data_IF_757842913477
#
_entry.id   IF_757842913477
#
_cell.length_a   1.000
_cell.length_b   1.000
_cell.length_c   1.000
_cell.angle_alpha   90.00
_cell.angle_beta   90.00
_cell.angle_gamma   90.00
#
_symmetry.space_group_name_H-M   'P 1'
#
loop_
_entity.id
_entity.type
_entity.pdbx_description
1 polymer ?
#
# COMPACT_ATOMS: atom_id res chain seq x y z
N UNK A 1 17.56 43.05 23.60
CA UNK A 1 17.28 43.20 22.47
C UNK A 1 18.07 41.61 22.17
N UNK A 2 20.03 41.72 22.21
CA UNK A 2 20.71 40.56 21.72
C UNK A 2 20.11 39.24 22.25
N UNK A 3 19.55 39.51 23.29
CA UNK A 3 19.48 38.19 24.12
C UNK A 3 18.31 37.40 23.96
N UNK A 4 17.51 38.42 23.50
CA UNK A 4 15.87 37.97 23.00
C UNK A 4 15.75 37.06 21.39
N UNK A 5 16.54 37.38 20.59
CA UNK A 5 17.32 37.48 18.84
C UNK A 5 17.71 35.45 19.29
N UNK A 6 18.64 35.46 20.30
CA UNK A 6 19.33 34.15 20.57
C UNK A 6 18.91 33.42 21.18
N UNK A 7 17.58 33.50 22.16
CA UNK A 7 16.40 32.37 22.60
C UNK A 7 15.45 32.16 21.09
N UNK A 8 15.15 33.63 20.64
CA UNK A 8 14.40 33.14 19.61
C UNK A 8 14.82 32.22 18.60
N UNK A 9 16.06 32.50 17.94
CA UNK A 9 16.76 31.58 17.25
C UNK A 9 16.99 30.17 17.97
N UNK A 10 17.28 29.54 18.81
CA UNK A 10 17.60 28.68 19.57
C UNK A 10 16.55 27.47 19.22
N UNK A 11 14.85 28.12 19.98
CA UNK A 11 13.52 27.31 19.36
C UNK A 11 13.21 27.05 18.08
N UNK A 12 13.43 27.49 17.02
CA UNK A 12 13.51 27.31 15.93
C UNK A 12 14.17 25.66 15.22
N UNK A 13 15.13 26.07 16.19
CA UNK A 13 16.48 24.55 15.61
C UNK A 13 15.57 23.13 16.31
N UNK A 14 15.26 23.70 17.89
CA UNK A 14 14.69 22.16 18.06
C UNK A 14 13.25 21.78 17.38
N UNK A 15 12.91 22.42 17.32
CA UNK A 15 11.35 22.21 16.14
C UNK A 15 11.78 21.55 15.10
N UNK A 16 12.78 21.41 14.74
CA UNK A 16 13.59 20.44 13.34
C UNK A 16 13.26 19.10 13.60
N UNK A 17 13.66 18.88 15.42
CA UNK A 17 14.19 17.74 15.80
C UNK A 17 13.73 16.82 16.16
N UNK A 18 11.73 17.54 16.82
CA UNK A 18 10.75 16.47 16.56
C UNK A 18 11.25 14.91 15.53
N UNK A 19 11.05 14.26 15.74
CA UNK A 19 10.87 13.24 14.54
C UNK A 19 9.31 13.22 14.28
N UNK A 20 8.88 14.17 13.85
CA UNK A 20 7.39 14.58 13.49
C UNK A 20 6.60 13.40 13.17
N UNK A 21 5.07 13.12 13.19
CA UNK A 21 4.10 12.25 13.02
C UNK A 21 4.34 11.36 11.79
N UNK A 22 5.03 10.25 12.92
CA UNK A 22 5.55 8.94 11.45
C UNK A 22 4.13 8.07 11.48
N UNK A 23 3.51 8.13 10.05
CA UNK A 23 2.56 7.31 10.00
C UNK A 23 2.27 5.59 10.13
N UNK A 24 1.32 5.26 10.58
CA UNK A 24 1.87 3.74 10.54
C UNK A 24 2.07 3.32 9.85
N UNK A 25 3.02 1.86 9.28
CA UNK A 25 3.61 1.31 8.56
C UNK A 25 2.30 1.22 7.33
N UNK A 26 2.19 1.19 6.31
CA UNK A 26 0.95 0.21 5.55
C UNK A 26 0.96 -1.01 5.61
N UNK A 27 -0.62 -1.44 5.85
CA UNK A 27 -0.49 -2.88 6.25
C UNK A 27 -0.44 -3.51 4.96
N UNK A 28 -0.68 -3.36 3.87
CA UNK A 28 -0.56 -3.87 2.07
C UNK A 28 0.50 -3.24 1.43
N UNK A 29 1.48 -4.21 1.12
CA UNK A 29 2.32 -3.48 0.31
C UNK A 29 2.41 -4.71 -1.49
N UNK A 30 1.85 -3.92 -2.56
CA UNK A 30 1.04 -3.89 -3.84
C UNK A 30 2.30 -4.29 -4.64
N UNK A 31 2.68 -5.43 -4.81
CA UNK A 31 3.41 -5.52 -6.60
C UNK A 31 2.78 -6.25 -7.09
N UNK A 32 2.91 -5.90 -8.11
CA UNK A 32 2.81 -6.00 -9.90
C UNK A 32 3.60 -7.28 -10.39
N UNK A 33 2.95 -8.12 -10.61
CA UNK A 33 3.12 -9.71 -11.52
C UNK A 33 4.18 -9.18 -12.47
N UNK A 34 5.45 -9.96 -12.37
CA UNK A 34 6.06 -9.64 -13.47
C UNK A 34 6.39 -8.34 -13.44
N UNK A 35 6.20 -7.30 -12.67
CA UNK A 35 6.89 -5.87 -13.21
C UNK A 35 8.24 -5.76 -13.73
N UNK A 36 9.09 -6.16 -13.19
CA UNK A 36 10.76 -6.52 -14.22
C UNK A 36 10.86 -6.63 -15.44
N UNK A 37 10.05 -7.27 -16.27
CA UNK A 37 9.52 -7.47 -17.39
C UNK A 37 9.01 -6.57 -17.89
N UNK A 38 8.06 -6.30 -17.20
CA UNK A 38 7.23 -5.46 -18.24
C UNK A 38 7.60 -3.89 -18.29
N UNK A 39 8.36 -3.56 -17.14
CA UNK A 39 9.18 -2.49 -16.63
C UNK A 39 10.39 -2.58 -16.11
N UNK A 40 11.69 -3.02 -17.32
CA UNK A 40 12.92 -3.21 -17.17
C UNK A 40 13.85 -1.92 -16.49
N UNK A 41 15.12 -2.28 -15.93
CA UNK A 41 16.02 -0.86 -15.99
C UNK A 41 16.44 -0.48 -17.22
N UNK A 42 16.44 -0.96 -18.07
CA UNK A 42 16.58 -0.88 -19.85
C UNK A 42 15.80 0.32 -20.33
N UNK A 43 14.42 0.17 -20.01
CA UNK A 43 13.48 0.95 -20.24
C UNK A 43 13.07 2.08 -19.80
N UNK A 44 13.25 2.98 -21.03
CA UNK A 44 13.17 4.93 -20.90
C UNK A 44 11.77 5.32 -20.00
N UNK A 45 12.13 5.79 -18.71
CA UNK A 45 10.93 5.87 -18.12
C UNK A 45 10.64 4.85 -17.51
N UNK A 46 10.84 3.75 -17.24
CA UNK A 46 10.48 2.88 -16.45
C UNK A 46 9.96 3.01 -15.33
N UNK A 47 10.44 3.38 -14.47
CA UNK A 47 9.95 3.53 -12.79
C UNK A 47 8.68 4.47 -12.79
N UNK A 48 8.63 5.58 -14.08
CA UNK A 48 7.00 6.61 -14.02
C UNK A 48 5.95 5.83 -14.83
N UNK A 49 6.58 4.82 -15.86
CA UNK A 49 5.24 4.11 -16.73
C UNK A 49 4.87 2.97 -15.24
N UNK A 50 5.76 2.18 -14.49
CA UNK A 50 5.13 1.23 -13.30
C UNK A 50 4.55 2.29 -12.88
N UNK A 51 4.65 3.51 -12.11
CA UNK A 51 4.12 4.56 -10.85
C UNK A 51 2.74 4.53 -12.03
N UNK A 52 2.84 5.71 -12.98
CA UNK A 52 1.67 5.49 -13.55
C UNK A 52 0.37 4.62 -14.03
N UNK A 53 0.89 3.38 -14.07
CA UNK A 53 0.51 2.22 -13.77
C UNK A 53 -0.12 1.55 -12.55
N UNK A 54 0.77 2.07 -11.31
CA UNK A 54 0.02 1.94 -10.25
C UNK A 54 -1.65 2.90 -9.90
N UNK A 55 -1.12 3.66 -9.89
CA UNK A 55 -2.01 5.41 -9.70
C UNK A 55 -3.29 5.38 -10.37
N UNK A 56 -3.49 4.92 -11.86
CA UNK A 56 -4.04 5.00 -12.58
C UNK A 56 -5.45 3.09 -12.66
N UNK A 57 -4.94 2.19 -11.89
CA UNK A 57 -5.11 1.22 -11.25
C UNK A 57 -5.95 1.15 -10.30
N UNK A 58 -5.33 1.77 -9.22
CA UNK A 58 -5.45 2.38 -7.66
C UNK A 58 -6.79 2.99 -7.83
N UNK A 59 -6.67 4.15 -8.67
CA UNK A 59 -8.05 4.82 -9.02
C UNK A 59 -8.92 4.05 -9.28
N UNK A 60 -9.00 3.30 -10.40
CA UNK A 60 -9.98 2.68 -11.50
C UNK A 60 -10.92 1.91 -10.26
N UNK A 61 -10.22 0.98 -9.40
CA UNK A 61 -10.57 0.47 -8.32
C UNK A 61 -11.34 0.90 -7.23
N UNK A 62 -11.55 2.26 -6.98
CA UNK A 62 -11.24 2.94 -6.10
C UNK A 62 -10.36 3.24 -4.75
N UNK A 63 -9.21 2.82 -5.34
CA UNK A 63 -8.57 2.77 -4.06
C UNK A 63 -7.32 4.49 -4.03
N UNK A 64 -7.22 5.03 -3.14
CA UNK A 64 -6.43 6.04 -2.91
C UNK A 64 -4.72 5.71 -3.35
N UNK A 65 -4.73 6.51 -4.37
CA UNK A 65 -3.20 5.79 -4.78
C UNK A 65 -1.97 6.26 -3.19
N UNK A 66 -2.18 7.49 -2.74
CA UNK A 66 -1.37 7.82 -1.84
C UNK A 66 -1.21 7.54 -0.35
N UNK A 67 -2.63 6.69 -0.12
CA UNK A 67 -2.78 5.38 0.72
C UNK A 67 -2.22 4.49 0.45
N UNK A 68 -2.24 3.66 -0.89
CA UNK A 68 -2.22 2.89 -1.26
C UNK A 68 -2.47 1.19 -0.98
N UNK A 69 -3.36 1.50 -0.15
CA UNK A 69 -4.28 0.41 0.78
C UNK A 69 -5.95 0.73 1.31
N UNK A 70 -6.85 -0.46 0.97
CA UNK A 70 -8.16 -0.15 1.34
C UNK A 70 -8.43 -0.95 2.27
N UNK A 71 -9.62 -0.81 3.65
CA UNK A 71 -10.32 -1.56 4.37
C UNK A 71 -11.59 -2.58 3.89
N UNK A 72 -11.44 -2.49 2.31
CA UNK A 72 -12.70 -2.96 1.57
C UNK A 72 -12.41 -4.16 0.68
N UNK A 73 -13.00 -5.03 1.10
CA UNK A 73 -12.67 -6.32 -0.03
C UNK A 73 -12.60 -6.29 -1.80
N UNK A 74 -13.80 -5.34 -2.20
CA UNK A 74 -14.20 -5.47 -3.62
C UNK A 74 -13.01 -4.39 -3.96
N UNK A 75 -12.39 -3.41 -3.15
CA UNK A 75 -11.35 -2.74 -3.68
C UNK A 75 -10.61 -3.64 -3.91
N UNK A 76 -9.77 -4.51 -3.02
CA UNK A 76 -8.18 -5.30 -3.01
C UNK A 76 -7.92 -5.96 -3.43
N UNK A 77 -9.66 -6.81 -4.16
CA UNK A 77 -9.97 -7.65 -5.35
C UNK A 77 -10.07 -7.08 -6.47
N UNK A 78 -10.66 -5.69 -6.99
CA UNK A 78 -10.06 -5.29 -8.12
C UNK A 78 -8.85 -4.90 -8.68
N UNK A 79 -7.73 -4.60 -7.55
CA UNK A 79 -6.86 -4.71 -7.68
C UNK A 79 -5.90 -6.00 -8.38
N UNK A 80 -5.79 -6.91 -7.28
CA UNK A 80 -6.21 -8.48 -7.49
C UNK A 80 -6.22 -8.82 -9.22
N UNK A 81 -7.23 -8.73 -9.70
CA UNK A 81 -7.92 -8.83 -10.71
C UNK A 81 -6.96 -8.78 -12.13
N UNK A 82 -6.20 -7.10 -11.73
CA UNK A 82 -5.40 -6.36 -12.71
C UNK A 82 -4.15 -6.82 -12.34
N UNK A 83 -3.90 -7.90 -11.76
CA UNK A 83 -2.29 -8.33 -11.77
C UNK A 83 -1.43 -8.00 -10.63
N UNK A 84 -2.21 -7.29 -9.39
CA UNK A 84 -1.81 -6.83 -8.55
C UNK A 84 -1.76 -7.69 -7.01
N UNK A 85 -0.72 -8.07 -6.67
CA UNK A 85 -0.45 -8.97 -5.31
C UNK A 85 0.56 -8.64 -4.47
N UNK A 86 -0.54 -9.27 -3.20
CA UNK A 86 0.12 -8.98 -1.85
C UNK A 86 1.12 -10.42 -1.33
N UNK A 87 2.42 -9.88 -0.89
CA UNK A 87 3.30 -10.45 -0.48
C UNK A 87 3.12 -11.65 0.35
N UNK A 88 1.90 -11.60 1.12
CA UNK A 88 1.59 -12.50 2.16
C UNK A 88 0.41 -13.13 1.61
N UNK A 89 0.11 -13.39 0.53
CA UNK A 89 -0.66 -14.62 -0.49
C UNK A 89 -2.10 -13.22 -0.45
N UNK A 90 -2.97 -14.00 -1.13
CA UNK A 90 -4.38 -13.30 -1.63
C UNK A 90 -5.24 -13.00 -0.60
N UNK A 91 -5.98 -11.31 -0.54
CA UNK A 91 -5.94 -10.40 0.26
C UNK A 91 -7.23 -10.94 1.04
N UNK A 92 -8.11 -11.66 0.47
CA UNK A 92 -9.23 -12.87 1.17
C UNK A 92 -8.70 -13.37 2.12
N UNK A 93 -6.81 -14.32 1.86
CA UNK A 93 -6.71 -15.02 3.05
C UNK A 93 -5.68 -13.91 3.76
N UNK A 94 -5.98 -13.13 3.93
CA UNK A 94 -5.68 -11.86 5.11
C UNK A 94 -6.64 -11.89 6.44
N UNK A 95 -5.60 -11.40 7.41
CA UNK A 95 -6.27 -11.67 9.06
C UNK A 95 -7.57 -10.55 8.98
N UNK A 96 -7.58 -9.28 7.96
CA UNK A 96 -8.28 -8.09 8.13
C UNK A 96 -9.36 -8.10 7.49
N UNK A 97 -9.21 -8.97 6.51
CA UNK A 97 -10.66 -9.26 5.35
C UNK A 97 -10.65 -10.43 5.41
N UNK A 98 -10.61 -11.73 6.61
CA UNK A 98 -11.10 -12.77 6.86
C UNK A 98 -12.67 -12.44 6.78
N UNK A 99 -12.99 -12.05 7.71
CA UNK A 99 -14.66 -11.95 8.03
C UNK A 99 -15.29 -11.26 6.85
N UNK A 100 -14.64 -10.29 5.46
CA UNK A 100 -15.69 -9.79 5.12
C UNK A 100 -16.45 -10.94 3.85
N UNK A 101 -17.66 -10.43 3.99
CA UNK A 101 -18.89 -11.57 3.22
C UNK A 101 -18.16 -12.04 1.52
N UNK A 102 -17.68 -10.74 0.89
CA UNK A 102 -17.15 -11.12 -0.31
C UNK A 102 -15.85 -12.14 -0.58
N UNK A 103 -15.07 -11.54 0.63
CA UNK A 103 -13.76 -12.77 1.04
C UNK A 103 -14.36 -14.20 1.41
N UNK A 104 -15.00 -14.08 2.20
CA UNK A 104 -15.91 -16.09 2.22
C UNK A 104 -16.58 -16.45 1.19
N UNK A 105 -16.97 -15.61 0.33
CA UNK A 105 -17.46 -16.26 -1.16
C UNK A 105 -16.68 -16.26 -1.64
N UNK A 106 -15.32 -15.59 -1.81
CA UNK A 106 -14.70 -15.62 -2.97
C UNK A 106 -13.65 -17.03 -2.45
N UNK A 107 -13.44 -17.32 -1.01
CA UNK A 107 -12.80 -18.11 -0.34
C UNK A 107 -13.28 -19.57 -0.67
N UNK A 108 -14.85 -19.63 -0.55
CA UNK A 108 -15.37 -20.90 -0.77
C UNK A 108 -15.03 -21.46 -2.25
N UNK A 109 -14.44 -20.55 -3.09
CA UNK A 109 -14.40 -21.22 -4.87
C UNK A 109 -12.62 -20.95 -5.12
N UNK A 110 -12.01 -20.21 -3.94
CA UNK A 110 -10.62 -19.98 -4.65
C UNK A 110 -9.74 -20.54 -3.67
N UNK A 111 -9.93 -20.82 -2.69
CA UNK A 111 -9.13 -20.75 -0.86
C UNK A 111 -8.84 -22.53 -0.95
N UNK A 112 -7.93 -22.74 -0.59
CA UNK A 112 -7.47 -23.79 0.05
C UNK A 112 -8.13 -24.61 1.30
N UNK A 113 -9.11 -25.29 1.55
CA UNK A 113 -9.58 -25.72 2.92
C UNK A 113 -9.18 -25.58 4.22
N UNK A 114 -7.68 -25.33 4.40
CA UNK A 114 -6.40 -24.95 5.04
C UNK A 114 -6.12 -23.55 5.24
N UNK A 115 -6.85 -22.70 4.34
CA UNK A 115 -6.16 -21.50 3.87
C UNK A 115 -5.97 -20.83 5.47
N UNK A 116 -6.15 -20.59 6.42
CA UNK A 116 -5.40 -20.09 7.45
C UNK A 116 -4.19 -20.29 7.82
N UNK A 117 -3.61 -19.66 7.39
CA UNK A 117 -2.05 -19.43 7.78
C UNK A 117 -1.55 -18.99 9.06
N UNK A 118 -2.64 -17.95 9.24
CA UNK A 118 -1.76 -16.85 10.79
C UNK A 118 -3.00 -17.94 11.85
N UNK A 119 -1.48 -18.95 12.32
CA UNK A 119 -1.52 -19.71 13.44
C UNK A 119 -1.93 -18.76 14.87
#
# INVERSE_FOLDING_TARGET
MRLLTIFCSMFFLISCSFGGFQPPKPYYGWRLKDSYKMYPSTLENSLHKYLTRRHNDMWSCGMDPALGESGKAKVNLCLEKKGWYLEGGPVCENKLMWNDDLCIKWRAKHSKPDAKPWG
#
